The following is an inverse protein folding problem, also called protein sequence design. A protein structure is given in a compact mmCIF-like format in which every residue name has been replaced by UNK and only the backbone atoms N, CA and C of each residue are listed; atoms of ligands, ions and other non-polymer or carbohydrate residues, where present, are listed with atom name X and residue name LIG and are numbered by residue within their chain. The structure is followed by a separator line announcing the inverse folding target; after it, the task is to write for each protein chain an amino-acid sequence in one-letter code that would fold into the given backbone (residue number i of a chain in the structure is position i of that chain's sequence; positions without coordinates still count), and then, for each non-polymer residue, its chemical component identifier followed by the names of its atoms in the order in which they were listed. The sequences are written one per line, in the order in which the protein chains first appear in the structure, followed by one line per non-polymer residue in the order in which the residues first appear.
data_IF_281314233196
#
_entry.id   IF_281314233196
#
_cell.length_a   1.000
_cell.length_b   1.000
_cell.length_c   1.000
_cell.angle_alpha   90.00
_cell.angle_beta   90.00
_cell.angle_gamma   90.00
#
_symmetry.space_group_name_H-M   'P 1'
#
loop_
_entity.id
_entity.type
_entity.pdbx_description
1 polymer ?
#
# COMPACT_ATOMS: atom_id res chain seq x y z
N UNK A 1 -11.92 25.46 32.66
CA UNK A 1 -12.79 24.65 32.80
C UNK A 1 -12.37 23.67 34.72
N UNK A 2 -11.10 22.99 34.51
CA UNK A 2 -10.55 22.59 35.54
C UNK A 2 -10.22 23.67 36.80
N UNK A 3 -9.98 24.57 36.67
CA UNK A 3 -9.21 25.82 37.27
C UNK A 3 -10.74 26.20 38.09
N UNK A 4 -11.78 26.26 37.49
CA UNK A 4 -12.68 27.17 38.06
C UNK A 4 -13.82 26.28 38.29
N UNK A 5 -13.54 24.92 38.63
CA UNK A 5 -14.43 24.10 39.55
C UNK A 5 -13.63 23.99 40.94
N UNK A 6 -12.33 24.29 40.73
CA UNK A 6 -11.78 23.74 42.35
C UNK A 6 -11.73 25.26 43.02
N UNK A 7 -11.75 26.58 42.29
CA UNK A 7 -12.35 27.75 43.14
C UNK A 7 -13.33 27.82 43.75
N UNK A 8 -14.66 27.50 42.66
CA UNK A 8 -15.80 27.25 42.93
C UNK A 8 -16.14 26.25 44.55
N UNK A 9 -15.64 25.01 44.56
CA UNK A 9 -15.28 24.29 45.91
C UNK A 9 -14.88 24.79 46.51
N UNK A 10 -13.91 25.38 46.99
CA UNK A 10 -13.33 26.20 47.87
C UNK A 10 -13.77 27.59 48.47
N UNK A 11 -14.24 28.30 47.67
CA UNK A 11 -15.58 29.06 48.08
C UNK A 11 -16.81 29.12 48.99
N UNK A 12 -16.87 27.61 48.28
CA UNK A 12 -18.70 27.28 48.68
C UNK A 12 -18.43 26.59 50.13
N UNK A 13 -16.94 26.00 50.36
CA UNK A 13 -16.63 25.14 51.68
C UNK A 13 -16.21 26.04 52.98
N UNK A 14 -15.79 27.50 52.11
CA UNK A 14 -15.94 28.63 52.99
C UNK A 14 -16.68 29.20 53.81
N UNK A 15 -18.08 29.63 52.61
CA UNK A 15 -19.12 30.00 53.17
C UNK A 15 -20.21 28.72 54.19
N UNK A 16 -19.98 27.83 53.72
CA UNK A 16 -20.69 26.35 54.52
C UNK A 16 -19.97 26.41 56.08
N UNK A 17 -18.53 25.99 56.08
CA UNK A 17 -18.10 26.30 57.24
C UNK A 17 -18.28 27.49 58.54
N UNK A 18 -18.72 28.73 57.64
CA UNK A 18 -18.94 29.88 58.30
C UNK A 18 -20.28 29.64 58.81
N UNK A 19 -21.26 29.08 57.64
CA UNK A 19 -22.39 28.82 58.03
C UNK A 19 -22.87 27.98 59.17
N UNK A 20 -21.95 26.84 59.37
CA UNK A 20 -22.57 26.14 60.37
C UNK A 20 -21.47 26.39 61.89
N UNK A 21 -20.66 27.24 61.82
CA UNK A 21 -19.70 27.90 62.91
C UNK A 21 -21.25 28.69 63.45
N UNK A 22 -21.46 29.83 63.10
CA UNK A 22 -23.07 30.96 62.99
C UNK A 22 -23.70 29.52 63.95
N UNK A 23 -24.64 28.57 63.49
CA UNK A 23 -25.56 28.11 64.31
C UNK A 23 -24.93 27.13 65.07
N UNK A 24 -23.38 27.35 65.44
CA UNK A 24 -23.11 26.21 66.37
C UNK A 24 -23.13 24.92 66.46
N UNK A 25 -23.50 24.51 65.10
CA UNK A 25 -23.57 23.07 64.86
C UNK A 25 -22.39 22.37 65.37
N UNK A 26 -20.93 22.46 65.49
CA UNK A 26 -20.27 21.56 65.87
C UNK A 26 -19.51 20.97 65.11
N UNK A 27 -20.08 21.04 63.53
CA UNK A 27 -19.77 20.70 62.64
C UNK A 27 -18.58 20.61 61.57
N UNK A 28 -17.52 19.56 61.37
CA UNK A 28 -16.40 20.72 60.52
C UNK A 28 -16.44 20.47 59.20
N UNK A 29 -16.17 20.06 57.91
CA UNK A 29 -16.11 20.23 56.72
C UNK A 29 -15.33 19.78 55.95
N UNK A 30 -14.79 18.84 56.02
CA UNK A 30 -13.57 18.40 55.41
C UNK A 30 -13.27 18.92 53.80
N UNK A 31 -14.26 18.63 52.91
CA UNK A 31 -14.35 18.46 51.46
C UNK A 31 -15.48 18.82 51.07
N UNK A 32 -15.43 20.07 49.97
CA UNK A 32 -16.58 20.04 48.96
C UNK A 32 -16.13 19.35 47.64
N UNK A 33 -17.30 18.74 47.04
CA UNK A 33 -16.82 18.34 46.10
C UNK A 33 -18.06 18.95 44.97
N UNK A 34 -17.69 19.03 44.08
CA UNK A 34 -19.12 19.59 42.98
C UNK A 34 -19.65 17.85 41.80
N UNK A 35 -20.44 17.59 42.83
CA UNK A 35 -20.69 16.30 41.86
C UNK A 35 -21.66 16.74 40.00
N UNK A 36 -20.98 16.25 39.15
CA UNK A 36 -21.11 16.89 37.85
C UNK A 36 -22.00 17.30 37.68
N UNK A 37 -22.15 18.80 36.39
CA UNK A 37 -22.80 19.27 36.36
C UNK A 37 -23.15 19.13 34.89
N UNK A 38 -24.13 17.98 34.58
CA UNK A 38 -24.77 17.83 33.31
C UNK A 38 -25.46 18.69 32.87
N UNK A 39 -25.16 19.03 31.42
CA UNK A 39 -26.29 20.08 30.79
C UNK A 39 -27.51 19.97 31.33
N UNK A 40 -28.12 20.52 30.92
CA UNK A 40 -30.14 20.14 30.86
C UNK A 40 -30.32 19.39 29.76
N UNK A 41 -31.17 18.65 29.50
CA UNK A 41 -31.22 17.73 28.69
C UNK A 41 -32.04 18.01 27.16
N UNK A 42 -32.49 19.39 27.47
CA UNK A 42 -33.29 20.20 26.34
C UNK A 42 -31.64 21.16 25.55
N UNK A 43 -30.53 21.35 26.05
CA UNK A 43 -29.45 21.91 25.70
C UNK A 43 -28.28 21.00 24.96
N UNK A 44 -28.13 19.97 25.24
CA UNK A 44 -27.60 19.08 25.37
C UNK A 44 -27.11 18.76 23.40
N UNK A 45 -28.04 19.27 22.44
CA UNK A 45 -27.36 18.64 20.94
C UNK A 45 -26.86 19.67 20.27
N UNK A 46 -27.52 20.86 20.76
CA UNK A 46 -26.73 22.09 20.60
C UNK A 46 -25.86 22.37 20.87
N UNK A 47 -25.08 21.66 22.20
CA UNK A 47 -23.77 21.54 22.68
C UNK A 47 -23.22 20.99 21.92
N UNK A 48 -23.21 19.54 21.59
CA UNK A 48 -23.07 18.40 21.22
C UNK A 48 -22.22 19.18 19.61
N UNK A 49 -23.45 19.54 18.66
CA UNK A 49 -23.44 20.31 17.29
C UNK A 49 -21.74 20.97 16.90
N UNK A 50 -21.82 22.08 18.15
CA UNK A 50 -20.84 23.21 18.01
C UNK A 50 -19.49 22.32 18.47
N UNK A 51 -19.56 20.99 19.40
CA UNK A 51 -18.17 20.19 19.79
C UNK A 51 -17.35 19.22 18.16
N UNK A 52 -18.81 18.81 17.40
CA UNK A 52 -18.43 18.17 16.15
C UNK A 52 -17.87 19.47 15.15
N UNK A 53 -18.32 20.27 14.90
CA UNK A 53 -18.34 21.40 14.54
C UNK A 53 -16.90 21.85 14.20
N UNK A 54 -16.70 21.81 15.39
CA UNK A 54 -14.84 22.09 15.68
C UNK A 54 -14.08 21.38 15.96
N UNK A 55 -14.24 20.12 15.69
CA UNK A 55 -13.53 18.95 15.61
C UNK A 55 -13.65 18.59 14.34
N UNK A 56 -14.24 18.99 13.40
CA UNK A 56 -14.51 18.71 11.63
C UNK A 56 -13.74 19.72 11.30
N UNK A 57 -14.08 20.81 11.77
CA UNK A 57 -13.20 22.17 11.04
C UNK A 57 -11.43 22.03 11.25
N UNK A 58 -11.05 21.65 12.17
CA UNK A 58 -9.80 21.01 12.58
C UNK A 58 -9.45 19.72 12.37
N UNK A 59 -10.19 19.05 11.56
CA UNK A 59 -9.72 17.78 10.81
C UNK A 59 -9.44 18.21 9.76
N UNK A 60 -10.42 18.55 8.90
CA UNK A 60 -9.92 19.50 7.45
C UNK A 60 -9.02 20.40 7.30
N UNK A 61 -8.60 21.11 8.52
CA UNK A 61 -7.51 22.09 8.79
C UNK A 61 -6.31 21.05 8.39
N UNK A 62 -5.91 19.97 9.30
CA UNK A 62 -4.62 18.98 9.36
C UNK A 62 -4.91 18.06 8.05
N UNK A 63 -5.99 18.17 7.54
CA UNK A 63 -5.78 17.36 5.93
C UNK A 63 -5.57 17.58 5.20
N UNK A 64 -5.68 19.26 5.37
CA UNK A 64 -5.51 20.26 4.03
C UNK A 64 -3.74 20.18 4.18
N UNK A 65 -3.64 20.10 5.34
CA UNK A 65 -1.86 20.91 5.23
C UNK A 65 -1.13 19.26 5.22
N UNK A 66 -1.52 18.19 5.96
CA UNK A 66 -0.91 17.13 5.88
C UNK A 66 -0.75 16.90 4.00
N UNK A 67 -1.86 17.72 3.25
CA UNK A 67 -1.97 17.35 2.29
C UNK A 67 -1.12 18.37 1.33
N UNK A 68 -0.89 19.74 1.65
CA UNK A 68 -0.13 20.26 1.04
C UNK A 68 1.59 20.05 1.29
N UNK A 69 1.83 19.88 2.62
CA UNK A 69 2.83 18.79 2.78
C UNK A 69 3.54 17.04 2.47
N UNK A 70 2.51 16.85 1.47
CA UNK A 70 2.59 15.53 1.03
C UNK A 70 2.70 15.74 -0.59
N UNK A 71 2.19 16.91 -1.29
CA UNK A 71 2.30 17.17 -2.65
C UNK A 71 3.96 17.50 -3.25
N UNK A 72 4.95 18.00 -2.62
CA UNK A 72 5.95 18.73 -2.92
C UNK A 72 7.01 17.68 -2.88
N UNK A 73 6.85 16.35 -1.60
CA UNK A 73 7.62 15.02 -1.79
C UNK A 73 7.50 14.01 -2.89
N UNK A 74 5.83 13.94 -2.99
CA UNK A 74 5.15 13.10 -3.79
C UNK A 74 5.81 13.70 -5.46
N UNK A 75 5.79 14.92 -5.60
CA UNK A 75 6.13 14.97 -7.19
C UNK A 75 7.57 14.87 -7.23
N UNK A 76 8.11 15.41 -6.32
CA UNK A 76 10.08 14.87 -6.27
C UNK A 76 10.69 13.85 -6.30
N UNK A 77 9.44 12.74 -5.58
CA UNK A 77 9.90 11.01 -5.98
C UNK A 77 9.34 11.10 -7.15
N UNK A 78 8.75 11.31 -7.84
CA UNK A 78 7.43 10.92 -9.23
C UNK A 78 8.90 11.45 -10.53
N UNK A 79 9.41 12.49 -9.99
CA UNK A 79 10.49 13.26 -10.88
C UNK A 79 11.55 12.15 -10.70
N UNK A 80 12.14 12.41 -9.31
CA UNK A 80 13.44 11.37 -9.65
C UNK A 80 13.13 9.82 -10.21
N UNK A 81 12.20 9.21 -9.83
CA UNK A 81 11.88 7.74 -10.10
C UNK A 81 11.73 7.90 -11.62
N UNK A 82 11.02 8.74 -12.57
CA UNK A 82 11.20 9.20 -13.61
C UNK A 82 12.92 9.32 -14.31
N UNK A 83 13.38 10.17 -13.55
CA UNK A 83 14.86 9.96 -14.21
C UNK A 83 15.83 8.76 -14.14
N UNK A 84 15.73 8.14 -12.68
CA UNK A 84 16.48 7.00 -12.86
C UNK A 84 15.58 5.88 -13.74
N UNK A 85 14.09 5.80 -13.90
CA UNK A 85 14.27 5.13 -15.21
C UNK A 85 14.22 5.26 -16.42
N UNK A 86 14.73 6.08 -16.86
CA UNK A 86 15.16 6.78 -18.17
C UNK A 86 16.88 6.55 -17.98
N UNK A 87 17.21 6.53 -16.91
CA UNK A 87 18.94 5.78 -16.61
C UNK A 87 19.32 4.43 -16.92
N UNK A 88 18.28 3.70 -16.40
CA UNK A 88 17.67 2.42 -16.43
C UNK A 88 17.86 1.79 -17.72
N UNK A 89 16.67 2.52 -18.15
CA UNK A 89 16.72 2.19 -19.59
C UNK A 89 17.65 2.30 -20.81
N UNK A 90 18.53 3.50 -20.67
CA UNK A 90 19.43 4.29 -21.18
C UNK A 90 20.84 3.09 -21.05
N UNK A 91 20.81 2.47 -19.80
CA UNK A 91 21.96 1.63 -19.40
C UNK A 91 21.63 0.84 -20.11
N UNK A 92 20.59 -0.25 -19.64
CA UNK A 92 19.99 -1.62 -20.00
C UNK A 92 20.06 -1.58 -22.13
N UNK A 93 19.79 -0.23 -22.77
CA UNK A 93 20.28 -0.59 -23.95
C UNK A 93 21.65 -0.49 -24.42
N UNK A 94 22.25 0.53 -23.68
CA UNK A 94 23.39 0.17 -23.89
C UNK A 94 24.36 -1.05 -24.04
N UNK A 95 24.37 -2.23 -22.72
CA UNK A 95 24.55 -2.77 -22.16
C UNK A 95 23.90 -4.38 -23.06
N UNK A 96 23.30 -4.61 -23.30
CA UNK A 96 22.20 -5.30 -24.56
C UNK A 96 22.75 -5.34 -25.88
N UNK A 97 23.32 -3.71 -26.33
CA UNK A 97 23.90 -3.67 -27.77
C UNK A 97 25.83 -3.61 -27.91
N UNK A 98 26.34 -3.66 -26.13
CA UNK A 98 27.27 -4.02 -26.31
C UNK A 98 27.77 -5.62 -26.50
N UNK A 99 26.60 -6.24 -25.51
CA UNK A 99 26.20 -7.86 -24.58
C UNK A 99 26.23 -8.40 -26.74
N UNK A 100 24.96 -7.84 -27.17
CA UNK A 100 24.99 -8.55 -28.56
C UNK A 100 26.07 -8.16 -29.91
N UNK A 101 26.32 -6.78 -29.61
CA UNK A 101 28.18 -6.81 -30.54
C UNK A 101 29.11 -7.68 -29.88
N UNK A 102 29.60 -8.24 -28.53
CA UNK A 102 30.23 -9.17 -28.26
C UNK A 102 29.94 -10.60 -28.38
N UNK A 103 28.86 -11.24 -28.55
CA UNK A 103 28.29 -12.24 -28.77
C UNK A 103 28.40 -12.65 -30.46
N UNK A 104 28.66 -11.40 -31.34
CA UNK A 104 28.09 -11.37 -32.70
C UNK A 104 29.73 -11.83 -33.09
N UNK A 105 31.12 -10.90 -32.55
CA UNK A 105 32.06 -10.97 -32.77
C UNK A 105 32.50 -12.09 -32.56
N UNK A 106 32.13 -12.90 -31.19
CA UNK A 106 32.90 -14.18 -30.76
C UNK A 106 32.21 -15.27 -32.07
N UNK A 107 30.69 -15.37 -32.48
CA UNK A 107 30.23 -15.98 -33.52
C UNK A 107 31.30 -15.90 -34.38
N UNK A 108 31.61 -14.89 -34.60
CA UNK A 108 32.25 -14.63 -36.04
C UNK A 108 33.17 -14.90 -36.50
N UNK A 109 34.16 -15.53 -35.05
CA UNK A 109 35.71 -15.68 -34.80
C UNK A 109 35.44 -17.27 -34.97
N UNK A 110 34.54 -18.05 -34.45
CA UNK A 110 34.41 -19.54 -34.63
C UNK A 110 33.77 -19.80 -35.91
N UNK A 111 32.89 -18.67 -36.92
CA UNK A 111 31.87 -19.22 -37.98
C UNK A 111 33.24 -19.04 -39.17
N UNK A 112 33.98 -18.16 -38.69
CA UNK A 112 35.49 -17.98 -39.78
C UNK A 112 36.69 -19.34 -39.66
N UNK A 113 36.81 -20.07 -38.25
CA UNK A 113 37.02 -21.13 -38.03
C UNK A 113 36.28 -22.84 -38.78
N UNK A 114 35.55 -22.60 -38.90
CA UNK A 114 34.50 -23.91 -38.99
C UNK A 114 33.30 -23.40 -39.15
N UNK A 115 32.69 -22.65 -40.77
CA UNK A 115 31.66 -22.17 -41.53
C UNK A 115 30.42 -23.52 -41.20
N UNK A 116 30.61 -24.66 -41.90
CA UNK A 116 29.53 -25.41 -41.79
C UNK A 116 28.64 -26.29 -40.87
N UNK A 117 30.02 -26.57 -39.80
CA UNK A 117 29.50 -26.67 -38.26
C UNK A 117 28.40 -25.35 -37.47
N UNK A 118 28.87 -24.33 -37.07
CA UNK A 118 28.61 -23.26 -36.91
C UNK A 118 27.29 -22.76 -37.40
N UNK A 119 27.17 -22.90 -38.65
CA UNK A 119 25.74 -23.07 -39.59
C UNK A 119 24.55 -23.69 -38.91
N UNK A 120 25.00 -24.94 -39.32
CA UNK A 120 23.83 -25.94 -38.81
C UNK A 120 24.01 -25.94 -37.07
N UNK A 121 24.84 -25.60 -36.35
CA UNK A 121 24.47 -25.38 -35.06
C UNK A 121 23.09 -24.44 -34.57
N UNK A 122 23.78 -23.26 -35.33
CA UNK A 122 22.45 -22.06 -35.12
C UNK A 122 21.03 -22.45 -35.90
N UNK A 123 21.21 -22.90 -36.94
CA UNK A 123 19.96 -23.46 -37.16
C UNK A 123 18.93 -24.75 -36.25
N UNK A 124 19.79 -25.52 -35.54
CA UNK A 124 19.17 -25.91 -34.87
C UNK A 124 18.83 -25.67 -33.38
N UNK A 125 19.72 -24.59 -32.89
CA UNK A 125 19.58 -23.73 -31.94
C UNK A 125 18.08 -22.81 -32.03
N UNK A 126 17.99 -22.29 -33.49
CA UNK A 126 16.94 -21.77 -33.32
C UNK A 126 15.66 -22.15 -33.53
N UNK A 127 15.61 -23.63 -33.99
CA UNK A 127 14.53 -24.41 -34.45
C UNK A 127 14.06 -25.35 -32.48
N UNK A 128 15.29 -25.12 -31.77
CA UNK A 128 14.49 -25.70 -30.80
C UNK A 128 14.26 -24.35 -30.00
N UNK A 129 14.58 -23.07 -30.23
CA UNK A 129 13.51 -22.02 -29.71
C UNK A 129 12.03 -21.95 -29.82
N UNK A 130 12.12 -21.84 -31.44
CA UNK A 130 11.21 -21.63 -31.97
C UNK A 130 10.06 -22.87 -31.54
N UNK A 131 10.35 -23.85 -31.98
CA UNK A 131 9.42 -25.32 -31.36
C UNK A 131 8.61 -25.31 -31.01
N UNK A 132 8.73 -25.06 -30.12
CA UNK A 132 7.65 -25.03 -28.62
C UNK A 132 6.46 -24.38 -28.69
N UNK A 133 6.51 -23.53 -29.55
CA UNK A 133 5.55 -22.03 -30.28
C UNK A 133 4.84 -22.49 -31.08
N UNK A 134 4.95 -23.54 -31.88
CA UNK A 134 4.50 -23.62 -33.19
C UNK A 134 3.52 -25.26 -32.95
N UNK A 135 2.33 -25.31 -33.29
CA UNK A 135 1.50 -26.36 -33.26
C UNK A 135 1.69 -27.17 -34.43
N UNK A 136 2.52 -28.23 -34.20
CA UNK A 136 2.81 -28.85 -34.88
C UNK A 136 1.83 -29.96 -35.78
N UNK A 137 0.94 -30.35 -37.28
CA UNK A 137 0.56 -31.20 -37.30
C UNK A 137 1.31 -32.06 -38.71
N UNK A 138 0.95 -33.01 -37.86
CA UNK A 138 1.34 -34.52 -38.72
C UNK A 138 0.62 -35.10 -39.45
N UNK A 139 0.88 -34.71 -40.73
CA UNK A 139 -0.16 -35.35 -41.73
C UNK A 139 0.44 -37.02 -42.18
N UNK A 140 0.21 -38.10 -41.97
CA UNK A 140 0.88 -39.23 -42.90
C UNK A 140 -0.09 -39.69 -43.94
N UNK A 141 0.78 -39.51 -45.61
CA UNK A 141 0.08 -39.72 -46.50
C UNK A 141 -0.31 -41.08 -46.86
N UNK A 142 -0.71 -41.96 -46.56
CA UNK A 142 -0.97 -43.21 -46.20
C UNK A 142 -2.14 -43.53 -45.82
N UNK A 143 -2.95 -42.68 -44.96
CA UNK A 143 -4.16 -43.05 -43.64
C UNK A 143 -4.76 -41.65 -43.96
N UNK A 144 -5.94 -41.34 -44.93
CA UNK A 144 -6.63 -39.95 -44.70
C UNK A 144 -7.31 -39.19 -43.30
N UNK A 145 -7.60 -38.20 -44.05
CA UNK A 145 -7.87 -37.28 -42.55
C UNK A 145 -8.50 -37.78 -41.88
N UNK A 146 -8.44 -37.86 -40.71
CA UNK A 146 -9.01 -38.25 -39.19
C UNK A 146 -9.44 -36.98 -39.03
N UNK A 147 -10.30 -36.20 -38.97
CA UNK A 147 -10.86 -34.99 -38.32
C UNK A 147 -10.44 -34.87 -36.90
N UNK A 148 -9.63 -34.12 -36.66
CA UNK A 148 -8.86 -33.99 -35.34
C UNK A 148 -10.31 -33.04 -33.97
N UNK A 149 -10.95 -33.97 -33.40
CA UNK A 149 -11.66 -33.22 -32.34
C UNK A 149 -10.70 -32.89 -30.91
N UNK A 150 -11.08 -31.41 -31.36
CA UNK A 150 -9.90 -30.33 -30.18
C UNK A 150 -10.23 -31.45 -28.54
N UNK A 151 -9.63 -32.54 -27.76
CA UNK A 151 -10.46 -32.51 -26.56
C UNK A 151 -9.55 -31.30 -25.62
N UNK A 152 -9.92 -30.45 -24.89
CA UNK A 152 -9.60 -29.81 -23.67
C UNK A 152 -8.74 -29.07 -23.59
N UNK A 153 -8.74 -27.67 -24.18
CA UNK A 153 -8.08 -26.54 -23.77
C UNK A 153 -8.12 -26.50 -21.99
N UNK A 154 -7.20 -27.47 -21.43
CA UNK A 154 -7.19 -27.60 -19.89
C UNK A 154 -6.10 -26.44 -19.48
N UNK A 155 -6.74 -25.17 -19.11
CA UNK A 155 -6.07 -23.93 -18.06
C UNK A 155 -5.32 -24.12 -16.92
N UNK A 156 -4.34 -24.82 -17.43
CA UNK A 156 -3.55 -25.29 -16.06
C UNK A 156 -2.39 -24.03 -16.09
N UNK A 157 -3.92 -22.65 -15.20
CA UNK A 157 -3.21 -22.17 -14.15
C UNK A 157 -3.28 -22.81 -12.68
N UNK A 158 -2.10 -22.62 -12.16
CA UNK A 158 -1.87 -23.01 -10.66
C UNK A 158 -1.82 -23.98 -10.07
N UNK A 159 -0.49 -24.72 -10.05
CA UNK A 159 -0.35 -25.81 -9.59
C UNK A 159 1.39 -25.23 -8.31
N UNK A 160 0.29 -24.23 -7.86
CA UNK A 160 1.20 -24.10 -6.37
C UNK A 160 0.51 -24.02 -4.83
N UNK A 161 -0.21 -25.05 -4.17
CA UNK A 161 -0.63 -25.21 -3.19
C UNK A 161 -0.70 -24.53 -2.04
N UNK A 162 -1.01 -23.46 -1.33
CA UNK A 162 -0.85 -22.58 -0.18
C UNK A 162 -1.08 -23.59 0.94
N UNK A 163 0.09 -23.73 1.30
CA UNK A 163 0.04 -24.32 2.50
C UNK A 163 -1.14 -23.89 3.45
N UNK A 164 -2.05 -24.83 3.88
CA UNK A 164 -3.14 -24.85 4.93
C UNK A 164 -2.29 -24.92 6.50
N UNK A 165 -2.32 -23.10 7.08
CA UNK A 165 -1.86 -23.47 8.58
C UNK A 165 -3.48 -23.67 9.03
N UNK A 166 -3.36 -24.86 9.55
CA UNK A 166 -4.69 -25.10 10.74
C UNK A 166 -4.64 -23.98 12.16
N UNK A 167 -6.16 -24.33 11.74
CA UNK A 167 -6.96 -23.28 13.00
C UNK A 167 -7.18 -25.10 13.97
N UNK A 168 -6.11 -24.77 14.97
CA UNK A 168 -6.64 -24.50 16.45
C UNK A 168 -5.60 -23.66 17.37
#
# INVERSE_FOLDING_TARGET
VIIERETIQTNTKLKLQQLLDDYKSGIRITEVKLQGVNPPDEVKPAFADVVIAKEDKETIINQAQAYEESVLPTARGESRKLIEDARAYKATRINTAEGQASKFTSILIEYRKAPNITRQRLLYETMEEVLPGITKFIIDTESGILPILPLGQEDNTSLIPEPNVGKE
#
